data_IF_002924238900
#
_entry.id   IF_002924238900
#
_cell.length_a   1.000
_cell.length_b   1.000
_cell.length_c   1.000
_cell.angle_alpha   90.00
_cell.angle_beta   90.00
_cell.angle_gamma   90.00
#
_symmetry.space_group_name_H-M   'P 1'
#
loop_
_entity.id
_entity.type
_entity.pdbx_description
1 polymer ?
#
# COMPACT_ATOMS: atom_id res chain seq x y z
N UNK A 1 -62.51 -0.09 6.41
CA UNK A 1 -61.58 -0.93 7.29
C UNK A 1 -60.45 -1.29 6.37
N UNK A 2 -59.18 -0.82 6.91
CA UNK A 2 -57.78 -1.12 6.30
C UNK A 2 -57.45 -2.75 6.46
N UNK A 3 -57.09 -3.39 5.64
CA UNK A 3 -55.94 -4.24 5.70
C UNK A 3 -54.88 -3.99 5.17
N UNK A 4 -53.53 -3.88 6.41
CA UNK A 4 -52.59 -4.07 6.42
C UNK A 4 -51.86 -5.06 6.33
N UNK A 5 -51.15 -5.52 4.85
CA UNK A 5 -50.54 -6.74 4.43
C UNK A 5 -48.79 -6.45 4.92
N UNK A 6 -48.53 -7.78 5.50
CA UNK A 6 -46.96 -7.82 5.89
C UNK A 6 -46.34 -7.46 4.60
N UNK A 7 -45.00 -6.88 4.67
CA UNK A 7 -44.22 -6.52 4.08
C UNK A 7 -42.93 -6.20 4.61
N UNK A 8 -42.63 -6.49 5.82
CA UNK A 8 -41.29 -6.05 6.63
C UNK A 8 -40.65 -7.17 6.93
N UNK A 9 -41.05 -8.34 6.51
CA UNK A 9 -40.07 -9.99 6.80
C UNK A 9 -39.33 -10.37 5.92
N UNK A 10 -39.81 -9.90 4.15
CA UNK A 10 -38.78 -10.20 3.29
C UNK A 10 -37.76 -9.63 2.81
N UNK A 11 -37.77 -8.08 3.19
CA UNK A 11 -36.82 -7.18 3.08
C UNK A 11 -35.12 -7.65 4.12
N UNK A 12 -35.40 -7.95 4.59
CA UNK A 12 -34.12 -8.20 5.62
C UNK A 12 -33.67 -9.69 5.36
N UNK A 13 -34.18 -10.52 4.68
CA UNK A 13 -33.55 -12.07 4.36
C UNK A 13 -32.76 -11.93 2.92
N UNK A 14 -33.68 -10.78 2.48
CA UNK A 14 -32.62 -10.39 0.56
C UNK A 14 -31.10 -9.77 1.25
N UNK A 15 -30.66 -9.07 2.30
CA UNK A 15 -29.95 -8.21 2.46
C UNK A 15 -28.88 -9.23 3.58
N UNK A 16 -29.13 -9.92 3.99
CA UNK A 16 -28.74 -11.12 4.58
C UNK A 16 -28.21 -12.53 3.65
N UNK A 17 -28.74 -12.39 2.46
CA UNK A 17 -28.73 -13.35 1.21
C UNK A 17 -27.42 -12.72 0.95
N UNK A 18 -26.96 -11.39 0.71
CA UNK A 18 -25.95 -10.74 -0.21
C UNK A 18 -24.71 -10.90 1.04
N UNK A 19 -24.99 -10.72 1.97
CA UNK A 19 -23.49 -10.59 3.08
C UNK A 19 -22.98 -11.87 2.72
N UNK A 20 -23.95 -13.44 2.91
CA UNK A 20 -23.31 -14.67 3.32
C UNK A 20 -23.22 -14.87 1.68
N UNK A 21 -23.18 -14.84 0.67
CA UNK A 21 -22.53 -15.14 -0.68
C UNK A 21 -21.07 -14.07 -1.22
N UNK A 22 -20.73 -12.97 -0.43
CA UNK A 22 -19.67 -11.94 -0.25
C UNK A 22 -18.43 -13.28 0.24
N UNK A 23 -18.48 -13.95 1.36
CA UNK A 23 -17.80 -14.22 2.37
C UNK A 23 -17.48 -15.97 1.74
N UNK A 24 -18.30 -16.39 1.02
CA UNK A 24 -18.40 -17.82 0.37
C UNK A 24 -17.12 -17.12 -0.87
N UNK A 25 -17.28 -16.18 -1.79
CA UNK A 25 -16.92 -16.06 -2.72
C UNK A 25 -15.13 -15.94 -2.66
N UNK A 26 -14.76 -15.03 -1.16
CA UNK A 26 -13.57 -14.78 -1.34
C UNK A 26 -12.73 -15.59 -0.82
N UNK A 27 -12.83 -16.78 -0.12
CA UNK A 27 -12.19 -18.42 0.67
C UNK A 27 -12.08 -18.65 -1.15
N UNK A 28 -13.12 -19.20 -1.59
CA UNK A 28 -13.06 -19.56 -3.01
C UNK A 28 -11.89 -18.48 -3.90
N UNK A 29 -11.95 -18.00 -4.05
CA UNK A 29 -10.57 -16.44 -4.59
C UNK A 29 -9.41 -16.82 -4.18
N UNK A 30 -9.16 -17.27 -2.87
CA UNK A 30 -7.86 -17.02 -2.00
C UNK A 30 -7.58 -18.88 -2.38
N UNK A 31 -8.57 -19.74 -2.31
CA UNK A 31 -7.59 -20.88 -2.53
C UNK A 31 -7.33 -21.41 -4.33
N UNK A 32 -8.79 -21.15 -5.12
CA UNK A 32 -8.83 -21.44 -6.63
C UNK A 32 -8.53 -20.15 -7.40
N UNK A 33 -8.41 -19.03 -7.02
CA UNK A 33 -8.34 -17.54 -7.78
C UNK A 33 -6.81 -17.39 -8.23
N UNK A 34 -6.78 -16.82 -10.13
CA UNK A 34 -6.13 -16.42 -10.68
C UNK A 34 -5.94 -14.99 -10.39
N UNK A 35 -4.49 -14.83 -9.83
CA UNK A 35 -4.02 -13.14 -10.15
C UNK A 35 -4.07 -12.31 -11.43
N UNK A 36 -4.65 -11.70 -11.49
CA UNK A 36 -4.18 -10.95 -12.82
C UNK A 36 -4.25 -9.02 -12.14
N UNK A 37 -3.90 -8.18 -13.38
CA UNK A 37 -4.18 -7.12 -13.30
C UNK A 37 -5.64 -6.55 -14.07
N UNK A 38 -6.59 -5.82 -13.56
CA UNK A 38 -7.52 -4.96 -13.78
C UNK A 38 -7.13 -3.08 -14.13
N UNK A 39 -7.79 -2.77 -15.37
CA UNK A 39 -7.81 -1.31 -15.38
C UNK A 39 -9.42 -0.69 -14.95
N UNK A 40 -9.36 -0.13 -14.05
CA UNK A 40 -10.47 0.63 -13.81
C UNK A 40 -10.84 1.90 -14.78
N UNK A 41 -12.11 1.30 -14.84
CA UNK A 41 -12.78 1.78 -16.53
C UNK A 41 -13.91 2.96 -16.26
N UNK A 42 -14.61 3.14 -15.15
CA UNK A 42 -15.27 3.90 -14.22
C UNK A 42 -15.62 3.22 -12.42
N UNK A 43 -16.13 5.00 -11.87
CA UNK A 43 -16.60 4.66 -10.94
C UNK A 43 -17.97 5.83 -10.37
N UNK A 44 -18.19 5.35 -9.10
CA UNK A 44 -19.66 6.39 -8.76
C UNK A 44 -19.29 5.88 -7.08
N UNK A 45 -19.75 7.17 -6.66
CA UNK A 45 -20.13 6.95 -5.23
C UNK A 45 -21.43 7.59 -5.16
N UNK A 46 -22.24 6.86 -4.40
CA UNK A 46 -24.17 7.21 -4.14
C UNK A 46 -24.12 7.37 -2.69
N UNK A 47 -24.24 8.79 -2.20
CA UNK A 47 -25.21 9.11 -1.17
C UNK A 47 -26.88 8.83 -1.38
N UNK A 48 -26.93 8.32 0.01
CA UNK A 48 -28.55 8.06 -0.33
C UNK A 48 -28.47 9.17 1.14
N UNK A 49 -29.73 10.07 1.03
CA UNK A 49 -30.31 10.62 2.59
C UNK A 49 -30.25 9.92 3.55
N UNK A 50 -29.68 9.96 4.91
CA UNK A 50 -29.59 9.46 5.57
C UNK A 50 -29.26 7.91 5.98
N UNK A 51 -28.10 7.63 5.02
CA UNK A 51 -27.67 6.74 5.11
C UNK A 51 -26.20 6.56 4.76
N UNK A 52 -25.22 5.40 5.03
CA UNK A 52 -24.14 5.15 4.21
C UNK A 52 -24.12 5.75 3.16
N UNK A 53 -22.83 6.28 2.23
CA UNK A 53 -22.45 6.33 1.11
C UNK A 53 -21.91 5.25 0.42
N UNK A 54 -22.31 4.41 -0.74
CA UNK A 54 -21.38 3.48 -0.88
C UNK A 54 -20.42 3.78 -2.33
N UNK A 55 -19.58 2.88 -2.65
CA UNK A 55 -18.48 3.36 -3.50
C UNK A 55 -18.40 2.13 -4.46
N UNK A 56 -18.65 2.25 -5.99
CA UNK A 56 -18.45 1.42 -7.10
C UNK A 56 -17.23 1.51 -7.70
N UNK A 57 -16.49 0.73 -8.14
CA UNK A 57 -15.31 0.80 -9.14
C UNK A 57 -15.99 -0.20 -10.15
N UNK A 58 -16.18 -0.07 -11.73
CA UNK A 58 -15.76 -1.07 -12.84
C UNK A 58 -14.89 -1.12 -13.68
N UNK A 59 -14.40 -2.54 -13.38
CA UNK A 59 -12.71 -2.90 -13.83
C UNK A 59 -13.26 -3.65 -15.34
N UNK A 60 -11.77 -3.57 -15.56
CA UNK A 60 -11.68 -4.09 -16.93
C UNK A 60 -10.73 -5.36 -17.17
N UNK A 61 -10.60 -6.28 -17.45
CA UNK A 61 -9.33 -7.05 -17.77
C UNK A 61 -9.41 -7.88 -18.49
N UNK A 62 -8.16 -8.81 -19.05
CA UNK A 62 -8.49 -10.46 -20.12
C UNK A 62 -8.03 -11.10 -18.87
N UNK A 63 -8.87 -12.65 -18.78
CA UNK A 63 -8.47 -13.50 -18.25
C UNK A 63 -7.81 -14.31 -19.16
N UNK A 64 -6.63 -15.30 -18.68
CA UNK A 64 -5.77 -16.51 -19.23
C UNK A 64 -6.02 -16.71 -20.78
N UNK A 65 -7.40 -17.07 -21.10
CA UNK A 65 -8.01 -17.24 -21.63
C UNK A 65 -8.37 -16.04 -23.22
N UNK A 66 -7.87 -14.93 -22.59
CA UNK A 66 -7.96 -14.19 -23.57
C UNK A 66 -9.36 -13.41 -23.68
N UNK A 67 -10.07 -13.83 -22.81
CA UNK A 67 -12.01 -12.96 -22.53
C UNK A 67 -11.46 -11.94 -21.84
N UNK A 68 -12.21 -11.05 -22.43
CA UNK A 68 -12.10 -9.69 -21.81
C UNK A 68 -13.44 -9.75 -21.17
N UNK A 69 -13.33 -9.31 -19.92
CA UNK A 69 -14.02 -9.58 -18.77
C UNK A 69 -14.45 -7.54 -18.57
N UNK A 70 -15.82 -7.19 -17.78
CA UNK A 70 -15.57 -5.97 -17.46
C UNK A 70 -16.67 -6.04 -16.52
N UNK A 71 -16.55 -5.22 -14.95
CA UNK A 71 -17.18 -5.75 -13.73
C UNK A 71 -17.50 -4.45 -12.89
N UNK A 72 -18.23 -4.59 -12.03
CA UNK A 72 -18.44 -3.57 -10.89
C UNK A 72 -18.15 -4.57 -9.84
N UNK A 73 -17.86 -3.62 -9.05
CA UNK A 73 -17.20 -4.34 -7.52
C UNK A 73 -17.37 -3.23 -6.52
N UNK A 74 -18.03 -3.17 -5.46
CA UNK A 74 -17.84 -2.31 -4.23
C UNK A 74 -16.89 -2.59 -3.80
N UNK A 75 -16.46 -1.33 -3.02
CA UNK A 75 -15.11 -1.00 -2.68
C UNK A 75 -15.43 -0.04 -1.33
N UNK A 76 -14.24 0.03 -0.08
CA UNK A 76 -14.69 1.07 0.60
C UNK A 76 -14.53 2.59 0.26
N UNK A 77 -15.15 3.49 1.12
CA UNK A 77 -14.40 4.94 0.65
C UNK A 77 -13.02 4.84 0.70
N UNK A 78 -12.23 4.54 1.87
CA UNK A 78 -10.57 4.62 1.49
C UNK A 78 -9.96 3.71 0.72
N UNK A 79 -10.49 2.75 -0.26
CA UNK A 79 -10.05 2.45 -1.33
C UNK A 79 -10.21 2.96 -2.61
N UNK A 80 -12.07 3.37 -2.68
CA UNK A 80 -12.02 4.36 -3.52
C UNK A 80 -11.26 5.61 -3.99
N UNK A 81 -10.80 6.41 -2.65
CA UNK A 81 -10.06 7.16 -2.88
C UNK A 81 -8.67 7.24 -3.31
N UNK A 82 -8.30 6.11 -3.60
CA UNK A 82 -6.71 5.36 -3.91
C UNK A 82 -6.38 4.70 -5.39
N UNK A 83 -7.92 5.17 -6.10
CA UNK A 83 -8.24 4.54 -7.55
C UNK A 83 -8.92 5.37 -8.24
N UNK A 84 -8.35 5.66 -9.32
CA UNK A 84 -8.69 6.74 -10.38
C UNK A 84 -9.02 5.92 -12.32
N UNK A 85 -9.52 6.75 -12.86
CA UNK A 85 -9.85 6.45 -14.17
C UNK A 85 -8.50 5.49 -14.91
N UNK A 86 -8.78 4.60 -15.45
CA UNK A 86 -7.33 4.17 -16.02
C UNK A 86 -5.94 3.45 -15.35
N UNK A 87 -6.49 3.72 -13.86
CA UNK A 87 -5.41 3.03 -13.03
C UNK A 87 -5.32 1.37 -13.34
N UNK A 88 -3.91 1.15 -12.89
CA UNK A 88 -4.04 -0.53 -12.65
C UNK A 88 -4.60 -0.96 -11.42
N UNK A 89 -4.98 -2.26 -11.59
CA UNK A 89 -5.57 -2.51 -10.07
C UNK A 89 -5.21 -4.01 -10.38
N UNK A 90 -4.67 -4.70 -9.03
CA UNK A 90 -4.26 -6.03 -9.01
C UNK A 90 -6.01 -6.72 -8.95
N UNK A 91 -6.20 -7.63 -9.30
CA UNK A 91 -7.48 -8.54 -9.42
C UNK A 91 -6.74 -10.05 -8.90
N UNK A 92 -8.25 -10.89 -8.04
CA UNK A 92 -7.93 -12.36 -8.22
C UNK A 92 -9.35 -12.38 -8.40
N UNK A 93 -9.25 -13.45 -9.06
CA UNK A 93 -10.47 -14.28 -10.29
C UNK A 93 -10.89 -15.25 -10.50
N UNK A 94 -11.81 -15.85 -10.51
CA UNK A 94 -12.31 -17.59 -10.47
C UNK A 94 -11.93 -17.66 -11.94
N UNK A 95 -11.13 -18.45 -12.54
CA UNK A 95 -11.12 -19.26 -14.03
C UNK A 95 -12.20 -19.50 -14.22
N UNK A 96 -13.25 -20.20 -13.48
CA UNK A 96 -14.55 -21.00 -14.25
C UNK A 96 -15.79 -20.21 -14.21
N UNK A 97 -15.48 -19.19 -13.53
CA UNK A 97 -16.58 -17.83 -13.35
C UNK A 97 -15.99 -16.24 -13.11
N UNK A 98 -14.92 -15.56 -14.38
CA UNK A 98 -14.62 -14.76 -14.16
C UNK A 98 -15.09 -13.26 -13.87
N UNK A 99 -16.56 -13.03 -13.87
CA UNK A 99 -16.83 -12.13 -13.57
C UNK A 99 -17.04 -12.17 -11.65
N UNK A 100 -16.59 -13.55 -11.06
CA UNK A 100 -16.61 -13.60 -9.59
C UNK A 100 -14.97 -12.99 -9.40
N UNK A 101 -14.77 -11.96 -8.87
CA UNK A 101 -13.76 -10.74 -8.88
C UNK A 101 -13.62 -10.28 -7.24
N UNK A 102 -12.15 -10.23 -6.89
CA UNK A 102 -11.97 -9.25 -6.14
C UNK A 102 -10.97 -8.38 -6.33
N UNK A 103 -10.96 -6.70 -5.90
CA UNK A 103 -9.91 -6.05 -5.70
C UNK A 103 -8.94 -6.14 -5.08
N UNK A 104 -7.64 -6.13 -4.77
CA UNK A 104 -6.91 -5.75 -4.30
C UNK A 104 -6.12 -4.53 -3.96
N UNK A 105 -6.78 -3.90 -2.98
CA UNK A 105 -6.47 -2.36 -2.96
C UNK A 105 -6.01 -2.20 -1.79
N UNK A 106 -6.76 -2.90 -0.42
CA UNK A 106 -6.44 -2.77 0.77
C UNK A 106 -5.39 -3.83 1.52
N UNK A 107 -4.42 -3.13 2.42
CA UNK A 107 -3.77 -4.13 2.74
C UNK A 107 -4.20 -5.22 3.47
N UNK A 108 -5.49 -5.02 4.08
CA UNK A 108 -6.07 -6.19 4.47
C UNK A 108 -6.42 -7.45 3.17
N UNK A 109 -6.77 -6.78 2.28
CA UNK A 109 -6.63 -8.16 1.08
C UNK A 109 -5.27 -8.39 0.53
N UNK A 110 -4.22 -7.40 0.54
CA UNK A 110 -2.73 -7.79 0.53
C UNK A 110 -2.41 -8.99 1.05
N UNK A 111 -2.77 -8.83 2.17
CA UNK A 111 -2.67 -10.03 3.62
C UNK A 111 -3.47 -11.33 3.44
N UNK A 112 -5.00 -11.02 2.86
CA UNK A 112 -5.63 -12.00 2.75
C UNK A 112 -5.16 -12.65 1.59
N UNK A 113 -4.67 -12.17 0.45
CA UNK A 113 -4.47 -13.15 -0.75
C UNK A 113 -3.06 -13.43 -1.22
N UNK A 114 -1.99 -12.22 -0.80
CA UNK A 114 -0.83 -12.38 -0.79
C UNK A 114 -0.05 -12.78 0.28
N UNK A 115 -0.52 -12.82 1.69
CA UNK A 115 0.14 -13.16 2.94
C UNK A 115 1.08 -11.96 3.00
N UNK A 116 1.15 -10.56 2.72
CA UNK A 116 1.89 -9.77 2.72
C UNK A 116 1.25 -8.81 3.48
N UNK A 117 1.93 -8.23 5.01
CA UNK A 117 1.06 -7.28 5.99
C UNK A 117 0.99 -5.74 5.58
N UNK A 118 1.76 -5.85 4.55
CA UNK A 118 1.20 -4.15 4.10
C UNK A 118 1.77 -2.85 5.00
N UNK A 119 3.21 -3.02 5.64
CA UNK A 119 3.54 -1.96 6.58
C UNK A 119 4.77 -1.37 5.93
N UNK A 120 5.29 -0.64 6.80
CA UNK A 120 6.55 0.12 6.78
C UNK A 120 7.65 -0.69 6.62
N UNK A 121 9.06 -0.11 5.82
CA UNK A 121 9.76 -0.53 6.04
C UNK A 121 10.47 -0.92 7.04
N UNK A 122 11.05 -2.00 7.66
CA UNK A 122 12.21 -2.57 9.14
C UNK A 122 13.15 -1.86 8.46
N UNK A 123 13.93 -2.38 9.66
CA UNK A 123 15.50 -1.78 9.47
C UNK A 123 16.24 -3.13 8.45
N UNK A 124 15.49 -4.55 8.69
CA UNK A 124 15.93 -5.46 8.22
C UNK A 124 15.59 -5.48 6.73
N UNK A 125 14.29 -4.96 6.65
CA UNK A 125 13.86 -4.52 4.79
C UNK A 125 14.83 -3.56 4.43
N UNK A 126 15.13 -2.68 5.25
CA UNK A 126 16.30 -1.39 4.72
C UNK A 126 17.94 -2.00 4.35
N UNK A 127 17.90 -3.08 4.94
CA UNK A 127 19.41 -3.86 4.30
C UNK A 127 19.04 -4.94 3.32
N UNK A 128 17.97 -5.58 3.32
CA UNK A 128 17.79 -6.45 2.06
C UNK A 128 18.32 -5.69 0.95
N UNK A 129 17.27 -4.78 0.86
CA UNK A 129 17.07 -3.39 -0.17
C UNK A 129 17.94 -2.89 -0.49
N UNK A 130 19.05 -2.50 0.43
CA UNK A 130 20.39 -2.09 0.18
C UNK A 130 21.00 -2.98 -0.32
N UNK A 131 21.48 -4.38 -0.26
CA UNK A 131 21.86 -5.30 -0.51
C UNK A 131 21.38 -5.98 -2.22
N UNK A 132 20.04 -5.48 -2.34
CA UNK A 132 19.98 -6.15 -3.52
C UNK A 132 20.35 -5.75 -4.38
N UNK A 133 21.18 -7.47 -5.42
CA UNK A 133 21.82 -7.17 -6.54
C UNK A 133 21.63 -6.38 -8.06
N UNK A 134 20.14 -6.18 -8.04
CA UNK A 134 19.41 -5.87 -9.31
C UNK A 134 18.03 -5.23 -9.01
N UNK A 135 17.28 -4.51 -9.95
CA UNK A 135 16.35 -4.09 -9.53
C UNK A 135 14.89 -5.60 -9.28
N UNK A 136 15.06 -6.26 -10.08
CA UNK A 136 13.95 -7.31 -9.62
C UNK A 136 14.01 -7.93 -8.40
N UNK A 137 15.84 -7.83 -7.71
CA UNK A 137 15.43 -8.47 -6.59
C UNK A 137 15.13 -7.55 -5.45
N UNK A 138 15.57 -6.08 -5.77
CA UNK A 138 15.25 -5.08 -4.64
C UNK A 138 13.46 -4.47 -4.77
N UNK A 139 12.86 -4.96 -5.49
CA UNK A 139 11.72 -4.79 -5.88
C UNK A 139 10.79 -5.96 -4.79
N UNK A 140 11.56 -7.56 -5.46
CA UNK A 140 10.91 -8.65 -4.48
C UNK A 140 11.36 -8.04 -3.07
N UNK A 141 12.36 -8.01 -2.61
CA UNK A 141 12.16 -7.04 -1.03
C UNK A 141 11.20 -6.33 -0.96
N UNK A 142 10.98 -5.04 -1.51
CA UNK A 142 10.38 -3.91 -1.35
C UNK A 142 8.52 -4.56 -1.04
N UNK A 143 8.26 -5.93 -2.11
CA UNK A 143 7.07 -6.50 -2.12
C UNK A 143 6.53 -7.39 -0.79
N UNK A 144 7.78 -7.54 0.15
CA UNK A 144 7.68 -8.86 1.09
C UNK A 144 6.98 -7.81 2.14
N UNK A 145 7.50 -6.18 2.32
CA UNK A 145 6.89 -5.39 3.67
C UNK A 145 5.48 -5.24 3.17
N UNK A 146 5.20 -4.10 1.80
CA UNK A 146 4.18 -3.85 1.14
C UNK A 146 3.93 -3.40 -0.28
N UNK A 147 3.15 -4.24 -0.83
CA UNK A 147 2.46 -4.49 -2.48
C UNK A 147 2.63 -3.05 -2.93
N UNK A 148 2.67 -3.44 -4.31
CA UNK A 148 2.61 -2.23 -4.97
C UNK A 148 3.42 -1.26 -5.66
N UNK A 149 5.03 -1.22 -5.20
CA UNK A 149 6.12 -0.70 -5.73
C UNK A 149 5.81 -0.80 -7.35
N UNK A 150 6.62 0.61 -7.29
CA UNK A 150 6.18 0.66 -8.78
C UNK A 150 7.89 1.70 -9.02
N UNK A 151 8.61 1.61 -9.92
CA UNK A 151 9.90 2.42 -10.66
C UNK A 151 9.45 3.33 -11.43
N UNK A 152 9.74 4.41 -10.30
CA UNK A 152 9.60 5.47 -11.54
C UNK A 152 11.68 6.06 -11.81
N UNK A 153 11.19 6.96 -13.03
CA UNK A 153 12.72 7.54 -13.11
C UNK A 153 13.02 9.25 -13.42
N UNK A 154 13.58 9.80 -13.07
CA UNK A 154 13.46 11.06 -13.30
C UNK A 154 15.09 11.65 -13.56
N UNK A 155 15.17 12.56 -13.88
CA UNK A 155 16.64 13.17 -14.36
C UNK A 155 18.38 12.74 -13.64
N UNK A 156 17.67 12.77 -12.40
CA UNK A 156 19.17 12.46 -11.35
C UNK A 156 18.70 11.06 -10.69
N UNK A 157 17.72 10.38 -10.65
CA UNK A 157 18.04 9.19 -9.71
C UNK A 157 16.54 8.28 -10.35
N UNK A 158 17.17 7.00 -10.29
CA UNK A 158 15.65 6.08 -10.17
C UNK A 158 15.41 5.52 -8.93
N UNK A 159 13.75 5.96 -8.83
CA UNK A 159 13.32 5.66 -7.26
C UNK A 159 12.03 4.67 -7.24
N UNK A 160 12.17 3.88 -6.60
CA UNK A 160 10.41 3.47 -6.29
C UNK A 160 9.53 4.22 -5.10
N UNK A 161 8.03 3.99 -5.64
CA UNK A 161 7.06 4.49 -5.12
C UNK A 161 6.28 3.62 -4.94
N UNK A 162 5.60 3.66 -3.45
CA UNK A 162 4.11 2.89 -2.97
C UNK A 162 3.42 3.67 -2.80
N UNK A 163 2.79 4.61 -3.62
CA UNK A 163 1.61 5.33 -3.68
C UNK A 163 0.70 5.44 -2.77
N UNK A 164 0.30 3.89 -2.31
CA UNK A 164 -0.59 3.26 -1.49
C UNK A 164 -0.18 4.05 0.35
N UNK A 165 1.05 3.53 0.43
CA UNK A 165 1.55 4.21 1.92
C UNK A 165 2.17 5.67 1.66
N UNK A 166 2.39 5.91 0.57
CA UNK A 166 3.00 7.07 0.25
C UNK A 166 4.25 7.21 0.87
N UNK A 167 5.20 5.99 0.20
CA UNK A 167 6.47 5.91 0.66
C UNK A 167 7.43 5.48 -0.56
N UNK A 168 8.51 6.19 -0.29
CA UNK A 168 9.31 6.29 -1.98
C UNK A 168 10.88 5.80 -1.10
N UNK A 169 11.53 4.90 -1.81
CA UNK A 169 12.65 4.37 -1.86
C UNK A 169 13.76 4.42 -3.11
N UNK A 170 14.97 5.59 -2.70
CA UNK A 170 16.56 5.52 -4.01
C UNK A 170 17.12 4.99 -3.60
N UNK A 171 18.10 4.77 -4.35
CA UNK A 171 19.32 4.34 -4.01
C UNK A 171 20.34 4.94 -5.10
N UNK A 172 21.18 5.74 -5.11
CA UNK A 172 22.04 6.59 -5.27
C UNK A 172 23.27 6.88 -4.39
N UNK A 173 24.33 7.03 -5.56
CA UNK A 173 25.81 7.09 -5.27
C UNK A 173 26.13 6.25 -4.01
N UNK A 174 25.42 5.04 -3.44
CA UNK A 174 25.85 3.96 -2.85
C UNK A 174 24.95 4.26 -1.18
N UNK A 175 23.88 5.30 -1.12
CA UNK A 175 23.58 5.76 -0.22
C UNK A 175 21.87 5.45 -0.45
N UNK A 176 21.06 4.41 0.82
CA UNK A 176 19.96 4.30 0.39
C UNK A 176 19.20 5.32 1.26
N UNK A 177 18.17 5.57 0.41
CA UNK A 177 17.38 6.74 1.05
C UNK A 177 15.78 6.01 1.01
N UNK A 178 15.05 6.33 2.23
CA UNK A 178 14.06 5.92 2.21
C UNK A 178 12.61 7.01 3.28
N UNK A 179 12.03 7.32 2.49
CA UNK A 179 10.87 8.50 2.86
C UNK A 179 9.88 7.61 3.36
N UNK A 180 8.78 8.14 4.62
CA UNK A 180 7.64 7.49 5.07
C UNK A 180 6.80 8.44 5.68
N UNK A 181 5.36 9.01 5.13
CA UNK A 181 4.84 9.21 5.91
C UNK A 181 4.11 8.52 7.32
N UNK A 182 4.02 7.68 7.51
CA UNK A 182 4.13 6.91 8.93
C UNK A 182 4.30 7.31 9.90
N UNK A 183 3.68 8.49 11.07
CA UNK A 183 4.01 9.12 12.10
C UNK A 183 4.72 8.28 12.88
N UNK A 184 3.84 6.91 13.01
CA UNK A 184 5.04 5.88 14.48
C UNK A 184 6.11 5.21 13.70
N UNK A 185 6.59 5.44 12.64
CA UNK A 185 7.79 4.93 12.37
C UNK A 185 9.16 5.21 12.78
N UNK A 186 9.03 6.28 13.22
CA UNK A 186 10.37 6.98 13.97
C UNK A 186 10.21 5.96 15.44
N UNK A 187 9.41 6.18 16.25
CA UNK A 187 9.64 5.18 17.27
C UNK A 187 9.52 4.02 17.32
N UNK A 188 8.92 3.12 16.43
CA UNK A 188 9.71 1.49 16.04
C UNK A 188 10.75 1.76 15.71
N UNK A 189 10.97 2.25 14.34
CA UNK A 189 12.21 2.22 13.90
C UNK A 189 13.66 2.68 14.83
N UNK A 190 13.56 3.57 16.03
CA UNK A 190 14.74 3.82 16.98
C UNK A 190 14.67 2.27 18.22
N UNK A 191 13.67 1.42 18.06
CA UNK A 191 13.59 0.46 18.88
C UNK A 191 14.28 -0.80 17.67
N UNK A 192 14.38 -0.77 16.43
CA UNK A 192 14.76 -1.51 15.86
C UNK A 192 16.46 -1.35 16.31
N UNK A 193 16.72 -0.34 15.91
CA UNK A 193 18.14 0.34 15.84
C UNK A 193 18.87 -0.01 17.23
N UNK A 194 18.23 0.33 18.37
CA UNK A 194 18.97 -0.29 19.47
C UNK A 194 18.96 -1.41 19.91
N UNK A 195 18.08 -2.41 19.43
CA UNK A 195 18.21 -3.89 19.37
C UNK A 195 19.54 -4.53 19.07
N UNK A 196 19.53 -3.76 17.56
CA UNK A 196 20.59 -4.17 16.73
C UNK A 196 22.46 -3.66 17.10
N UNK A 197 22.30 -3.03 18.17
CA UNK A 197 23.39 -2.45 18.57
C UNK A 197 24.19 -0.93 18.25
N UNK A 198 22.80 -0.39 17.87
CA UNK A 198 23.18 1.13 17.22
C UNK A 198 23.81 2.27 18.27
N UNK A 199 24.62 3.05 18.26
CA UNK A 199 24.88 3.87 18.78
C UNK A 199 24.31 5.03 18.27
N UNK A 200 23.58 5.76 19.10
CA UNK A 200 23.58 7.08 18.69
C UNK A 200 24.62 8.25 19.10
N UNK A 201 25.41 8.50 17.75
CA UNK A 201 27.02 9.17 17.73
C UNK A 201 26.16 10.97 17.03
N UNK A 202 25.10 11.64 16.86
CA UNK A 202 25.05 12.94 16.57
C UNK A 202 23.26 12.90 16.41
N UNK A 203 22.85 14.28 17.00
CA UNK A 203 22.19 14.97 16.75
C UNK A 203 21.91 16.61 16.57
N UNK A 204 21.82 16.75 14.70
CA UNK A 204 21.75 18.23 15.02
C UNK A 204 20.41 19.10 15.21
N UNK A 205 20.42 20.70 15.12
CA UNK A 205 19.29 21.25 15.51
C UNK A 205 18.60 21.34 14.20
N UNK A 206 18.69 20.46 12.97
CA UNK A 206 17.68 20.34 12.08
C UNK A 206 16.98 19.48 12.03
N UNK A 207 17.07 18.15 13.56
CA UNK A 207 15.83 17.15 13.91
C UNK A 207 16.70 16.31 13.22
N UNK A 208 18.05 16.33 12.80
CA UNK A 208 18.52 14.70 11.75
C UNK A 208 19.23 13.76 12.61
N UNK A 209 19.24 12.57 13.26
CA UNK A 209 19.63 11.43 14.19
C UNK A 209 20.21 11.10 13.70
N UNK A 210 22.24 10.45 14.01
CA UNK A 210 22.67 9.86 13.53
C UNK A 210 23.33 8.37 14.35
N UNK A 211 22.65 7.80 13.46
CA UNK A 211 23.27 6.11 14.24
C UNK A 211 24.28 5.78 13.88
N UNK A 212 25.45 4.64 14.26
CA UNK A 212 26.18 3.47 13.26
C UNK A 212 26.22 2.73 14.43
N UNK A 213 26.38 1.48 13.63
CA UNK A 213 27.48 -0.36 14.18
C UNK A 213 28.70 -0.02 13.36
N UNK A 214 28.89 -1.24 13.49
CA UNK A 214 30.13 -1.71 12.49
C UNK A 214 30.08 -1.91 11.35
N UNK A 215 28.71 -2.01 10.53
CA UNK A 215 28.35 -2.01 9.61
C UNK A 215 27.86 -1.00 8.30
N UNK A 216 27.18 -0.30 9.56
CA UNK A 216 26.60 0.80 8.54
C UNK A 216 26.31 1.84 9.60
N UNK A 217 26.24 3.26 9.10
CA UNK A 217 25.26 4.40 9.05
C UNK A 217 24.45 5.22 9.03
N UNK A 218 23.26 5.52 9.51
CA UNK A 218 21.74 5.72 9.59
C UNK A 218 21.71 7.11 10.03
N UNK A 219 21.38 7.73 9.45
CA UNK A 219 21.09 8.91 9.35
C UNK A 219 19.02 9.27 9.36
N UNK A 220 18.24 9.27 10.05
CA UNK A 220 16.89 9.78 10.26
C UNK A 220 16.52 10.83 10.51
N UNK A 221 16.01 12.10 9.29
CA UNK A 221 15.57 13.38 9.43
C UNK A 221 13.96 13.28 9.43
N UNK A 222 13.45 14.73 10.46
CA UNK A 222 12.33 14.45 10.70
C UNK A 222 11.89 15.98 9.65
N UNK A 223 11.34 15.68 9.02
CA UNK A 223 11.05 16.99 7.94
C UNK A 223 9.43 17.47 8.47
N UNK A 224 8.73 18.67 8.17
CA UNK A 224 7.26 19.03 8.09
C UNK A 224 7.58 20.12 6.59
N UNK A 225 6.17 19.83 6.17
CA UNK A 225 5.36 19.70 5.01
C UNK A 225 4.36 21.14 5.22
N UNK A 226 4.48 22.26 4.73
CA UNK A 226 3.21 22.80 4.71
C UNK A 226 2.51 22.79 3.49
N UNK A 227 1.46 22.29 3.08
CA UNK A 227 0.46 22.31 1.97
C UNK A 227 0.15 23.54 1.77
N UNK A 228 0.09 24.26 0.75
CA UNK A 228 -0.07 25.43 -0.27
C UNK A 228 -1.67 24.93 0.28
N UNK A 229 -2.48 26.52 0.25
CA UNK A 229 -3.72 26.59 0.52
C UNK A 229 -4.61 25.26 1.70
N UNK A 230 -3.81 24.68 2.21
CA UNK A 230 -4.33 23.74 3.71
C UNK A 230 -4.00 24.16 4.49
N UNK A 231 -4.63 24.57 6.20
CA UNK A 231 -4.27 24.86 7.57
C UNK A 231 -3.88 23.44 7.70
N UNK A 232 -2.84 23.23 7.46
CA UNK A 232 -2.39 21.83 8.30
C UNK A 232 -0.28 21.55 8.02
N UNK A 233 0.25 21.00 8.74
CA UNK A 233 1.19 20.61 8.91
C UNK A 233 1.62 18.62 8.55
N UNK A 234 2.08 18.41 7.40
CA UNK A 234 2.63 16.81 6.63
C UNK A 234 3.67 16.80 7.59
N UNK A 235 4.01 15.66 8.28
CA UNK A 235 5.14 15.31 8.72
C UNK A 235 5.87 13.60 7.47
N UNK A 236 6.68 14.33 7.34
CA UNK A 236 7.84 12.66 7.22
C UNK A 236 9.12 13.03 8.14
N UNK A 237 9.54 11.75 7.51
CA UNK A 237 10.95 10.95 7.16
C UNK A 237 11.39 10.56 6.73
N UNK A 238 12.96 10.71 6.80
CA UNK A 238 13.65 10.24 5.63
C UNK A 238 15.13 9.79 6.18
N UNK A 239 15.09 8.69 5.80
CA UNK A 239 16.51 7.58 6.57
C UNK A 239 17.36 7.41 5.43
N UNK A 240 18.39 7.51 5.58
CA UNK A 240 19.55 7.60 5.03
C UNK A 240 20.27 6.21 5.05
N UNK A 241 20.57 5.28 4.63
CA UNK A 241 20.95 3.97 4.92
C UNK A 241 22.54 3.95 3.94
N UNK A 242 24.09 3.80 4.83
CA UNK A 242 25.52 3.76 4.06
C UNK A 242 26.18 3.01 5.04
N UNK A 243 27.34 2.43 4.24
CA UNK A 243 28.51 1.25 4.99
C UNK A 243 29.09 2.55 5.80
N UNK A 244 29.55 2.07 6.85
CA UNK A 244 30.51 3.05 8.20
C UNK A 244 31.55 3.40 7.48
N UNK A 245 32.50 2.97 6.33
CA UNK A 245 33.28 4.29 5.84
C UNK A 245 33.06 4.90 4.71
N UNK A 246 31.39 5.26 4.33
CA UNK A 246 31.16 6.22 3.96
C UNK A 246 30.58 7.65 4.75
N UNK A 247 31.07 8.38 4.46
CA UNK A 247 30.91 9.95 4.95
C UNK A 247 29.96 10.27 4.95
N UNK A 248 29.04 10.81 5.87
CA UNK A 248 27.46 10.98 6.70
C UNK A 248 27.21 12.41 6.03
N UNK A 249 28.67 13.17 6.30
CA UNK A 249 29.01 14.63 6.51
C UNK A 249 28.87 15.69 4.85
N UNK A 250 28.35 14.58 3.75
CA UNK A 250 28.08 15.63 2.90
C UNK A 250 26.94 15.15 2.56
N UNK A 251 25.67 14.65 3.10
CA UNK A 251 24.54 14.86 3.37
C UNK A 251 23.30 15.69 3.77
#
# INVERSE_FOLDING_TARGET
>A
MKNFKLYTSTLIIATFAIFLSGCSNRNELKEKGIRSTAIVVDGQSVEREGKSTTYEIEIEFKTEKGQKVRVKESVSGSEYDKVYLNCEVPIVYLPDSPKTVDVVISGNDALFYHGIKNRSLSLEDLYNVYGASNNDSLISHLNKASFRWVSKKNEAVEYWENENRKEVVAIDEGVLTYVTYDFNYRKNFNEELEKEGYIKIEKDSTGTEIFQNDHYKIATTRKLESKDGQMGLSMYYIINVVKTDIDLSEL
#
